data_IF_543577048506
#
_entry.id   IF_543577048506
#
_cell.length_a   1.000
_cell.length_b   1.000
_cell.length_c   1.000
_cell.angle_alpha   90.00
_cell.angle_beta   90.00
_cell.angle_gamma   90.00
#
_symmetry.space_group_name_H-M   'P 1'
#
loop_
_entity.id
_entity.type
_entity.pdbx_description
1 polymer ?
#
# COMPACT_ATOMS: atom_id res chain seq x y z
N UNK A 1 14.83 10.36 0.54
CA UNK A 1 14.44 9.05 0.25
C UNK A 1 15.45 7.98 0.66
N UNK A 2 15.16 7.11 1.40
CA UNK A 2 15.88 6.18 1.55
C UNK A 2 15.84 4.93 0.25
N UNK A 3 16.90 4.66 0.05
CA UNK A 3 17.46 3.39 -1.40
C UNK A 3 15.86 2.84 -1.16
N UNK A 4 15.43 1.65 -2.37
CA UNK A 4 14.28 0.65 -2.02
C UNK A 4 15.63 -0.19 -1.48
N UNK A 5 14.61 -0.84 -0.42
CA UNK A 5 14.86 -2.30 0.07
C UNK A 5 14.61 -3.35 -0.76
N UNK A 6 13.59 -2.95 -1.47
CA UNK A 6 13.06 -4.41 -2.02
C UNK A 6 13.82 -4.09 -3.76
N UNK A 7 14.10 -5.68 -4.21
CA UNK A 7 14.46 -5.66 -5.73
C UNK A 7 13.51 -5.12 -6.77
N UNK A 8 12.59 -5.61 -7.10
CA UNK A 8 11.38 -5.04 -8.01
C UNK A 8 11.48 -4.07 -7.65
N UNK A 9 10.73 -3.37 -6.81
CA UNK A 9 10.99 -1.77 -7.02
C UNK A 9 12.13 -0.75 -7.59
N UNK A 10 13.48 -1.38 -6.74
CA UNK A 10 14.46 -1.01 -7.47
C UNK A 10 14.63 -0.84 -9.03
N UNK A 11 13.96 -2.11 -9.48
CA UNK A 11 14.61 -2.46 -10.73
C UNK A 11 13.29 -1.43 -11.86
N UNK A 12 12.54 -0.32 -11.62
CA UNK A 12 11.32 0.59 -12.35
C UNK A 12 10.84 -0.03 -12.58
N UNK A 13 9.94 -1.07 -12.15
CA UNK A 13 8.86 -2.02 -12.72
C UNK A 13 7.57 -1.07 -11.98
N UNK A 14 7.81 -0.67 -10.39
CA UNK A 14 7.38 0.00 -9.77
C UNK A 14 6.66 1.42 -10.11
N UNK A 15 7.66 2.46 -11.11
CA UNK A 15 7.12 3.42 -11.96
C UNK A 15 5.80 3.44 -13.16
N UNK A 16 5.97 1.97 -13.52
CA UNK A 16 5.19 1.51 -14.58
C UNK A 16 3.87 1.64 -14.56
N UNK A 17 3.59 0.94 -13.01
CA UNK A 17 2.36 0.96 -12.76
C UNK A 17 1.55 2.23 -12.48
N UNK A 18 0.24 2.21 -12.78
CA UNK A 18 -0.93 2.91 -12.75
C UNK A 18 -1.25 3.18 -10.86
N UNK A 19 -2.01 4.90 -10.90
CA UNK A 19 -1.89 4.89 -9.20
C UNK A 19 -2.86 4.11 -8.35
N UNK A 20 -3.55 3.50 -9.20
CA UNK A 20 -4.36 2.52 -8.32
C UNK A 20 -4.10 0.95 -8.38
N UNK A 21 -3.05 0.60 -9.50
CA UNK A 21 -2.28 -0.74 -8.86
C UNK A 21 -1.07 -0.47 -8.32
N UNK A 22 -1.01 0.42 -8.20
CA UNK A 22 0.82 1.26 -7.03
C UNK A 22 -0.24 1.01 -5.17
N UNK A 23 -1.34 2.05 -5.20
CA UNK A 23 -2.20 1.81 -4.19
C UNK A 23 -2.85 0.67 -4.07
N UNK A 24 -3.64 -0.71 -4.47
CA UNK A 24 -3.82 -1.41 -4.60
C UNK A 24 -2.91 -2.46 -4.06
N UNK A 25 -1.30 -2.28 -4.40
CA UNK A 25 -0.51 -2.99 -4.08
C UNK A 25 0.22 -2.75 -2.90
N UNK A 26 0.30 -1.30 -2.17
CA UNK A 26 0.84 -0.69 -0.64
C UNK A 26 -0.65 -1.33 0.27
N UNK A 27 -1.78 -1.30 -0.54
CA UNK A 27 -3.12 -1.84 0.20
C UNK A 27 -2.25 -3.27 1.03
N UNK A 28 -1.96 -3.81 -0.42
CA UNK A 28 -1.94 -6.02 0.49
C UNK A 28 -0.77 -5.84 1.35
N UNK A 29 -0.02 -4.44 1.33
CA UNK A 29 1.10 -4.42 2.33
C UNK A 29 0.54 -4.39 3.70
N UNK A 30 -0.18 -3.11 3.81
CA UNK A 30 -0.82 -2.79 4.97
C UNK A 30 -1.85 -3.35 5.48
N UNK A 31 -2.84 -4.50 4.78
CA UNK A 31 -3.31 -5.49 5.42
C UNK A 31 -2.07 -6.93 5.77
N UNK A 32 -1.13 -7.46 5.28
CA UNK A 32 -0.04 -8.07 6.04
C UNK A 32 0.01 -7.34 7.14
N UNK A 33 0.47 -6.06 7.32
CA UNK A 33 0.72 -5.40 8.47
C UNK A 33 0.53 -5.59 9.12
N UNK A 34 -1.02 -5.54 8.99
CA UNK A 34 -2.34 -5.36 10.55
C UNK A 34 -2.24 -6.59 10.64
N UNK A 35 -2.49 -7.76 9.90
CA UNK A 35 -2.68 -8.93 10.09
C UNK A 35 -1.66 -9.63 10.85
N UNK A 36 -0.60 -9.41 10.59
CA UNK A 36 0.72 -10.19 11.35
C UNK A 36 0.79 -9.35 12.83
N UNK A 37 0.61 -8.25 12.96
CA UNK A 37 0.56 -7.74 13.94
C UNK A 37 -0.47 -7.90 14.99
N UNK A 38 -1.93 -8.35 14.37
CA UNK A 38 -2.76 -8.51 15.91
C UNK A 38 -2.76 -9.86 15.33
N UNK A 39 -2.07 -10.34 14.72
CA UNK A 39 -1.68 -12.01 15.16
C UNK A 39 -0.20 -12.61 15.86
N UNK A 40 0.22 -11.42 16.63
CA UNK A 40 2.15 -11.32 16.88
C UNK A 40 3.02 -12.01 16.74
N UNK A 41 2.57 -11.86 15.20
CA UNK A 41 4.00 -12.65 14.28
C UNK A 41 4.68 -11.46 13.74
N UNK A 42 6.01 -11.36 14.55
CA UNK A 42 6.57 -9.79 14.72
C UNK A 42 7.37 -9.95 13.40
N UNK A 43 8.15 -10.88 12.90
CA UNK A 43 9.11 -11.16 11.85
C UNK A 43 8.24 -10.76 10.64
N UNK A 44 6.83 -11.21 10.36
CA UNK A 44 6.22 -11.19 9.20
C UNK A 44 5.77 -9.62 9.42
N UNK A 45 5.11 -8.85 10.47
CA UNK A 45 4.98 -7.86 10.78
C UNK A 45 5.73 -6.51 10.26
N UNK A 46 7.11 -6.74 10.54
CA UNK A 46 8.39 -6.22 10.28
C UNK A 46 8.85 -6.15 8.72
N UNK A 47 8.78 -7.55 8.61
CA UNK A 47 8.98 -7.27 6.74
C UNK A 47 7.78 -6.50 6.35
N UNK A 48 6.38 -6.85 6.32
CA UNK A 48 5.11 -5.85 5.95
C UNK A 48 5.56 -4.30 5.91
N UNK A 49 5.21 -3.70 7.09
CA UNK A 49 6.02 -2.86 7.36
C UNK A 49 6.62 -2.09 6.78
N UNK A 50 7.83 -2.93 6.68
CA UNK A 50 9.44 -2.25 6.07
C UNK A 50 8.99 -1.59 3.96
N UNK A 51 8.19 -2.94 3.89
CA UNK A 51 7.64 -3.31 2.16
C UNK A 51 6.77 -1.78 2.58
N UNK A 52 5.38 -1.77 3.14
CA UNK A 52 4.26 -1.18 3.08
C UNK A 52 5.10 0.31 3.03
N UNK A 53 5.83 0.86 3.89
CA UNK A 53 6.44 2.03 4.04
C UNK A 53 7.17 2.44 2.69
N UNK A 54 8.18 1.30 2.36
CA UNK A 54 9.17 2.00 0.70
C UNK A 54 7.78 2.03 -0.41
N UNK A 55 6.75 1.44 -0.62
CA UNK A 55 5.71 1.28 -1.30
C UNK A 55 5.13 2.51 -1.04
N UNK A 56 5.00 3.30 0.26
CA UNK A 56 4.31 4.52 0.31
C UNK A 56 5.36 5.31 -0.40
N UNK A 57 6.35 5.10 0.49
CA UNK A 57 7.51 6.39 0.05
C UNK A 57 7.61 6.49 -1.67
N UNK A 58 7.65 5.33 -2.54
CA UNK A 58 8.07 5.04 -3.90
C UNK A 58 6.65 5.44 -4.76
N UNK A 59 5.75 5.50 -4.40
CA UNK A 59 4.49 5.88 -5.36
C UNK A 59 4.16 7.54 -4.46
N UNK A 60 4.86 8.15 -3.14
CA UNK A 60 4.58 9.63 -3.01
C UNK A 60 5.56 10.28 -3.84
N UNK A 61 6.83 9.54 -4.20
CA UNK A 61 7.79 10.60 -4.95
C UNK A 61 7.44 10.46 -6.58
N UNK A 62 7.00 9.46 -6.65
CA UNK A 62 6.19 9.49 -8.57
C UNK A 62 6.01 10.89 -8.74
N UNK A 63 6.69 11.67 -9.09
CA UNK A 63 6.70 12.89 -10.19
C UNK A 63 4.83 12.66 -11.33
N UNK A 64 4.54 12.02 -11.46
CA UNK A 64 2.89 12.18 -12.00
C UNK A 64 1.80 12.18 -10.45
N UNK A 65 2.17 11.66 -9.30
CA UNK A 65 1.06 12.21 -8.40
C UNK A 65 1.68 13.18 -7.51
N UNK A 66 2.28 14.61 -8.27
CA UNK A 66 2.49 15.64 -7.27
C UNK A 66 1.26 16.60 -6.77
N UNK A 67 0.99 17.20 -5.72
CA UNK A 67 0.03 18.19 -5.21
C UNK A 67 -0.83 16.95 -4.11
N UNK A 68 -2.22 17.36 -4.45
CA UNK A 68 -3.05 16.74 -3.68
C UNK A 68 -2.65 15.64 -3.25
N UNK A 69 -2.32 14.71 -4.73
CA UNK A 69 -2.52 12.89 -4.78
C UNK A 69 -1.44 12.59 -3.44
N UNK A 70 -0.20 13.21 -3.78
CA UNK A 70 0.62 12.84 -3.12
C UNK A 70 0.97 13.33 -1.28
N UNK A 71 -0.05 14.66 -1.29
CA UNK A 71 -0.37 14.62 -0.04
C UNK A 71 -1.63 13.41 0.77
N UNK A 72 -2.15 13.09 -0.26
CA UNK A 72 -3.09 11.89 0.25
C UNK A 72 -2.57 10.75 0.48
N UNK A 73 -1.39 10.43 -0.22
CA UNK A 73 -0.43 9.14 -0.13
C UNK A 73 0.19 9.37 1.68
N UNK A 74 0.66 10.08 1.45
CA UNK A 74 1.37 10.43 2.90
C UNK A 74 0.49 10.88 4.05
N UNK A 75 -1.10 10.89 4.14
CA UNK A 75 -1.75 10.98 4.98
C UNK A 75 -2.12 9.76 5.39
N UNK A 76 -2.00 8.53 4.48
CA UNK A 76 -2.29 7.50 4.55
C UNK A 76 -0.93 6.58 4.78
N UNK A 77 0.08 6.94 4.90
CA UNK A 77 1.37 6.46 5.27
C UNK A 77 1.11 7.06 6.71
N UNK A 78 1.20 8.01 7.07
CA UNK A 78 0.94 8.95 8.47
C UNK A 78 -0.14 7.78 9.32
N UNK A 79 -0.89 7.52 8.81
CA UNK A 79 -2.13 6.89 9.57
C UNK A 79 -2.09 5.67 9.89
N UNK A 80 -1.63 4.86 8.64
CA UNK A 80 -0.84 3.84 9.02
C UNK A 80 0.44 3.47 9.87
N UNK A 81 1.61 4.28 9.95
CA UNK A 81 1.88 4.17 10.77
C UNK A 81 1.87 4.64 12.60
N UNK A 82 0.68 5.39 12.60
CA UNK A 82 -0.19 5.33 13.63
C UNK A 82 -0.85 4.37 14.57
N UNK A 83 -1.17 3.87 13.36
CA UNK A 83 -1.64 2.22 14.25
C UNK A 83 -0.76 1.77 14.87
N UNK A 84 0.62 1.65 14.92
CA UNK A 84 1.67 0.99 15.63
C UNK A 84 2.27 1.33 16.66
N UNK A 85 2.89 2.92 16.49
CA UNK A 85 3.40 4.03 17.16
C UNK A 85 3.24 4.73 18.54
N UNK A 86 1.37 5.17 17.65
CA UNK A 86 1.09 6.14 18.35
C UNK A 86 0.39 5.58 19.64
N UNK A 87 0.47 6.00 20.82
CA UNK A 87 -0.24 5.64 21.77
C UNK A 87 -1.42 5.92 22.52
N UNK A 88 -2.05 6.63 21.21
CA UNK A 88 -3.36 6.80 21.55
C UNK A 88 -4.31 6.33 20.10
N UNK A 89 -4.02 5.35 19.63
CA UNK A 89 -5.01 4.98 18.00
C UNK A 89 -6.44 5.14 18.14
N UNK A 90 -7.29 6.17 17.36
CA UNK A 90 -8.58 5.84 17.29
C UNK A 90 -8.91 4.63 16.87
N UNK A 91 -10.45 4.25 17.38
CA UNK A 91 -11.03 2.71 17.26
C UNK A 91 -11.46 2.87 15.86
N UNK A 92 -11.14 1.92 14.84
CA UNK A 92 -11.78 1.53 14.08
C UNK A 92 -10.25 2.65 12.83
N UNK A 93 -9.58 2.82 13.23
CA UNK A 93 -8.46 3.18 12.23
C UNK A 93 -8.11 2.05 11.35
N UNK A 94 -7.52 0.88 12.22
CA UNK A 94 -7.19 0.03 11.42
C UNK A 94 -8.22 -0.47 10.32
N UNK A 95 -9.88 -0.72 10.54
CA UNK A 95 -10.85 -0.81 9.45
C UNK A 95 -10.97 0.51 8.20
N UNK A 96 -10.67 1.51 8.72
CA UNK A 96 -11.01 2.90 7.58
C UNK A 96 -9.64 2.54 6.72
N UNK A 97 -8.53 2.25 7.30
CA UNK A 97 -7.44 1.58 6.16
C UNK A 97 -7.39 0.47 5.46
N UNK A 98 -8.26 -0.59 5.86
CA UNK A 98 -8.42 -1.80 4.94
C UNK A 98 -9.77 -1.02 4.17
N UNK A 99 -10.72 -0.45 4.48
CA UNK A 99 -11.72 0.19 3.69
C UNK A 99 -11.07 1.16 2.71
N UNK A 100 -10.38 1.72 2.79
CA UNK A 100 -9.75 2.68 1.85
C UNK A 100 -8.96 1.75 0.95
N UNK A 101 -7.71 1.14 1.18
CA UNK A 101 -7.17 0.51 -0.15
C UNK A 101 -7.35 -0.61 -0.51
N UNK A 102 -9.09 -1.26 0.05
CA UNK A 102 -9.89 -2.01 -0.67
C UNK A 102 -10.35 -1.91 -2.10
N UNK A 103 -10.61 -0.61 -1.71
CA UNK A 103 -11.14 0.11 -3.19
C UNK A 103 -10.15 -0.13 -4.41
N UNK A 104 -9.00 0.65 -3.66
CA UNK A 104 -7.55 0.44 -4.79
C UNK A 104 -7.48 -1.04 -5.31
N UNK A 105 -7.25 -2.25 -4.45
CA UNK A 105 -7.44 -3.71 -4.71
C UNK A 105 -8.46 -4.01 -5.90
N UNK A 106 -9.75 -3.74 -5.43
CA UNK A 106 -11.07 -4.12 -6.32
C UNK A 106 -10.63 -3.42 -7.45
N UNK A 107 -10.49 -2.17 -7.35
CA UNK A 107 -10.53 -1.49 -8.87
C UNK A 107 -9.22 -1.84 -9.88
N UNK A 108 -7.86 -2.28 -9.69
CA UNK A 108 -6.73 -2.60 -9.92
C UNK A 108 -7.34 -3.91 -10.92
N UNK A 109 -7.91 -4.80 -9.54
CA UNK A 109 -8.21 -6.11 -10.46
C UNK A 109 -9.35 -6.26 -11.64
N UNK A 110 -9.88 -5.11 -11.44
CA UNK A 110 -11.13 -4.78 -12.60
C UNK A 110 -10.23 -4.29 -14.08
N UNK A 111 -9.55 -3.40 -13.28
CA UNK A 111 -8.71 -2.91 -14.58
C UNK A 111 -7.80 -3.86 -15.07
N UNK A 112 -7.50 -4.75 -14.54
CA UNK A 112 -6.36 -5.92 -15.11
C UNK A 112 -7.74 -6.89 -15.67
N UNK A 113 -8.24 -7.35 -15.67
CA UNK A 113 -9.63 -7.91 -16.60
C UNK A 113 -9.89 -7.56 -17.54
N UNK A 114 -10.49 -6.19 -17.71
CA UNK A 114 -10.74 -5.77 -19.05
C UNK A 114 -9.41 -5.53 -19.88
N UNK A 115 -8.44 -5.41 -19.40
CA UNK A 115 -6.91 -5.29 -20.38
C UNK A 115 -6.92 -6.89 -21.01
N UNK A 116 -7.48 -7.67 -19.78
CA UNK A 116 -6.83 -9.56 -19.91
C UNK A 116 -8.16 -10.07 -20.25
N UNK A 117 -9.35 -10.21 -20.87
CA UNK A 117 -10.67 -10.19 -21.05
C UNK A 117 -11.01 -12.27 -20.94
N UNK A 118 -9.63 -12.78 -21.64
CA UNK A 118 -9.66 -14.29 -21.18
C UNK A 118 -9.22 -14.73 -19.90
N UNK A 119 -9.09 -14.26 -19.00
CA UNK A 119 -8.69 -14.28 -17.40
C UNK A 119 -10.27 -14.06 -16.59
N UNK A 120 -11.64 -14.12 -17.57
CA UNK A 120 -12.70 -14.10 -16.17
C UNK A 120 -13.46 -15.27 -16.27
N UNK A 121 -12.89 -16.38 -17.26
CA UNK A 121 -13.75 -17.54 -17.32
C UNK A 121 -13.12 -19.11 -16.53
N UNK A 122 -12.03 -18.46 -15.49
CA UNK A 122 -11.59 -19.53 -14.83
C UNK A 122 -11.63 -18.81 -13.35
#
# INVERSE_FOLDING_TARGET
MAPPLHRQAAAGGWARLDLVEQLGNVGSEVERAIRAHESGKAGRFEGALARALELFDLTAADPRWRGHRCQEILRAREEFCRLFFDGDVPPGSADGLRRYFFGFAYAARMRHYRQHPGLAED
#
